data_IF_535232006610
#
_entry.id   IF_535232006610
#
_cell.length_a   1.000
_cell.length_b   1.000
_cell.length_c   1.000
_cell.angle_alpha   90.00
_cell.angle_beta   90.00
_cell.angle_gamma   90.00
#
_symmetry.space_group_name_H-M   'P 1'
#
loop_
_entity.id
_entity.type
_entity.pdbx_description
1 polymer ?
#
# COMPACT_ATOMS: atom_id res chain seq x y z
N UNK A 1 4.47 33.53 20.43
CA UNK A 1 5.01 33.30 19.11
C UNK A 1 3.94 33.45 18.05
N UNK A 2 3.69 34.34 17.19
CA UNK A 2 2.60 34.12 16.53
C UNK A 2 3.15 33.52 15.25
N UNK A 3 2.08 32.47 14.41
CA UNK A 3 2.38 31.82 13.49
C UNK A 3 1.32 32.06 12.24
N UNK A 4 1.34 32.46 10.63
CA UNK A 4 0.90 32.74 9.44
C UNK A 4 1.03 31.53 8.82
N UNK A 5 -0.12 31.51 7.83
CA UNK A 5 -0.12 30.42 6.90
C UNK A 5 -0.86 30.98 5.58
N UNK A 6 -0.74 31.08 5.18
CA UNK A 6 -0.92 31.46 2.90
C UNK A 6 -1.66 30.01 2.46
N UNK A 7 -2.56 30.27 2.15
CA UNK A 7 -2.60 29.00 1.15
C UNK A 7 -3.06 30.14 -0.20
N UNK A 8 -2.01 29.33 -1.30
CA UNK A 8 -2.10 30.23 -2.44
C UNK A 8 -2.56 29.00 -3.83
N UNK A 9 -3.37 29.84 -4.07
CA UNK A 9 -4.43 28.92 -4.58
C UNK A 9 -3.96 29.11 -6.36
N UNK A 10 -4.03 27.77 -7.17
CA UNK A 10 -4.00 27.97 -8.95
C UNK A 10 -5.15 27.64 -9.52
N UNK A 11 -4.98 27.85 -10.61
CA UNK A 11 -6.12 27.49 -11.65
C UNK A 11 -6.91 26.83 -12.21
N UNK A 12 -7.17 25.21 -11.00
CA UNK A 12 -8.21 24.41 -10.90
C UNK A 12 -9.27 24.69 -10.55
N UNK A 13 -10.30 23.88 -11.01
CA UNK A 13 -11.36 24.45 -10.54
C UNK A 13 -11.67 24.50 -8.94
N UNK A 14 -10.98 23.54 -8.35
CA UNK A 14 -11.56 22.85 -6.87
C UNK A 14 -11.04 24.34 -6.22
N UNK A 15 -9.56 24.58 -6.13
CA UNK A 15 -8.97 26.00 -5.95
C UNK A 15 -9.85 27.01 -5.90
N UNK A 16 -10.57 27.53 -7.25
CA UNK A 16 -11.39 28.07 -7.42
C UNK A 16 -12.69 28.56 -7.07
N UNK A 17 -13.32 27.30 -6.82
CA UNK A 17 -14.27 27.46 -6.20
C UNK A 17 -14.00 27.73 -4.82
N UNK A 18 -12.84 27.34 -4.02
CA UNK A 18 -13.14 28.02 -2.31
C UNK A 18 -12.33 28.86 -2.23
N UNK A 19 -11.42 29.36 -3.19
CA UNK A 19 -11.19 31.12 -3.28
C UNK A 19 -12.14 31.78 -3.26
N UNK A 20 -13.34 31.52 -4.41
CA UNK A 20 -14.85 32.04 -3.66
C UNK A 20 -15.86 32.02 -3.22
N UNK A 21 -16.17 30.66 -2.31
CA UNK A 21 -16.65 30.47 -1.36
C UNK A 21 -15.67 30.04 -0.04
N UNK A 22 -14.73 30.64 0.75
CA UNK A 22 -13.95 30.39 1.33
C UNK A 22 -14.58 29.73 3.12
N UNK A 23 -16.06 30.34 3.16
CA UNK A 23 -16.72 29.59 4.05
C UNK A 23 -16.69 28.52 4.27
N UNK A 24 -16.88 27.73 2.74
CA UNK A 24 -17.12 26.16 2.76
C UNK A 24 -15.73 25.36 3.07
N UNK A 25 -14.66 26.06 2.69
CA UNK A 25 -13.19 25.50 2.86
C UNK A 25 -13.32 25.20 4.71
N UNK A 26 -14.01 26.03 5.74
CA UNK A 26 -13.38 26.19 6.66
C UNK A 26 -14.69 25.36 7.75
N UNK A 27 -15.62 25.20 7.00
CA UNK A 27 -16.85 24.95 7.60
C UNK A 27 -17.33 23.23 7.63
N UNK A 28 -16.62 22.68 6.42
CA UNK A 28 -16.72 21.20 5.93
C UNK A 28 -15.79 20.32 7.12
N UNK A 29 -16.08 19.51 7.26
CA UNK A 29 -15.32 18.09 7.96
C UNK A 29 -14.26 17.96 7.12
N UNK A 30 -13.39 17.23 7.85
CA UNK A 30 -12.02 16.21 7.58
C UNK A 30 -12.53 15.48 7.01
N UNK A 31 -12.15 14.68 5.93
CA UNK A 31 -12.64 13.49 5.02
C UNK A 31 -12.64 12.08 6.15
N UNK A 32 -13.27 11.47 6.00
CA UNK A 32 -13.32 10.17 6.72
C UNK A 32 -12.77 9.10 6.50
N UNK A 33 -11.87 8.53 7.20
CA UNK A 33 -11.01 7.73 6.51
C UNK A 33 -11.82 6.10 6.52
N UNK A 34 -12.40 5.71 5.01
CA UNK A 34 -12.82 4.28 4.91
C UNK A 34 -12.21 3.03 4.51
N UNK A 35 -12.34 1.78 5.75
CA UNK A 35 -11.88 0.92 5.14
C UNK A 35 -13.05 -0.04 5.44
N UNK A 36 -12.01 -1.14 4.45
CA UNK A 36 -12.80 -2.07 4.30
C UNK A 36 -12.60 -3.98 4.73
N UNK A 37 -12.84 -3.93 5.67
CA UNK A 37 -12.52 -4.87 6.61
C UNK A 37 -12.93 -6.80 6.21
N UNK A 38 -13.74 -6.24 4.94
CA UNK A 38 -14.37 -7.49 4.25
C UNK A 38 -13.91 -7.74 2.89
N UNK A 39 -12.80 -7.13 2.37
CA UNK A 39 -11.97 -7.51 1.13
C UNK A 39 -11.58 -8.61 1.40
N UNK A 40 -11.77 -9.77 0.58
CA UNK A 40 -11.45 -10.95 0.18
C UNK A 40 -10.32 -11.40 0.20
N UNK A 41 -9.65 -10.57 -0.91
CA UNK A 41 -7.98 -10.53 -1.36
C UNK A 41 -7.10 -10.16 0.03
N UNK A 42 -7.94 -9.56 0.83
CA UNK A 42 -6.84 -9.00 2.27
C UNK A 42 -7.33 -9.44 3.04
N UNK A 43 -8.61 -10.18 3.38
CA UNK A 43 -8.97 -10.94 4.43
C UNK A 43 -8.25 -12.68 4.54
N UNK A 44 -8.32 -13.01 3.26
CA UNK A 44 -7.86 -14.36 2.96
C UNK A 44 -5.73 -14.41 3.73
N UNK A 45 -5.37 -13.44 2.73
CA UNK A 45 -3.97 -13.32 3.21
C UNK A 45 -3.85 -13.05 4.71
N UNK A 46 -4.76 -12.59 5.47
CA UNK A 46 -4.51 -12.10 7.06
C UNK A 46 -5.30 -13.47 7.76
N UNK A 47 -6.07 -14.78 7.62
CA UNK A 47 -6.66 -15.96 7.55
C UNK A 47 -4.88 -16.33 7.69
N UNK A 48 -4.41 -16.62 6.77
CA UNK A 48 -3.69 -17.48 6.19
C UNK A 48 -2.09 -17.44 6.91
N UNK A 49 -1.67 -16.00 7.91
CA UNK A 49 -1.32 -15.57 8.59
C UNK A 49 -1.45 -15.97 10.09
N UNK A 50 -3.01 -15.67 10.75
CA UNK A 50 -3.27 -16.06 11.40
C UNK A 50 -3.06 -17.57 12.09
N UNK A 51 -3.34 -18.19 10.88
CA UNK A 51 -3.68 -19.78 10.79
C UNK A 51 -2.20 -20.74 11.18
N UNK A 52 -1.13 -19.75 10.74
CA UNK A 52 -0.28 -19.94 10.93
C UNK A 52 0.86 -20.03 11.76
N UNK A 53 0.37 -18.87 12.51
CA UNK A 53 0.66 -18.45 14.05
C UNK A 53 -0.39 -19.72 15.57
N UNK A 54 -1.58 -19.57 15.51
CA UNK A 54 -2.55 -20.41 16.18
C UNK A 54 -3.53 -21.25 15.31
N UNK A 55 -3.81 -21.87 15.83
CA UNK A 55 -4.90 -22.63 15.19
C UNK A 55 -6.52 -21.52 15.47
N UNK A 56 -7.05 -21.95 14.02
CA UNK A 56 -8.07 -20.66 14.00
C UNK A 56 -9.91 -21.51 14.65
N UNK A 57 -9.98 -20.59 14.58
CA UNK A 57 -11.53 -21.90 15.35
C UNK A 57 -12.84 -21.15 15.47
N UNK A 58 -14.13 -21.53 15.44
CA UNK A 58 -14.92 -20.60 15.17
C UNK A 58 -15.03 -19.48 16.21
N UNK A 59 -14.30 -19.65 17.66
CA UNK A 59 -14.71 -18.39 18.32
C UNK A 59 -13.77 -17.11 17.81
N UNK A 60 -13.03 -17.26 16.80
CA UNK A 60 -12.19 -15.98 15.96
C UNK A 60 -12.87 -15.81 15.16
N UNK A 61 -14.36 -16.06 14.68
CA UNK A 61 -15.04 -15.49 13.63
C UNK A 61 -15.81 -13.90 14.14
N UNK A 62 -15.38 -13.26 15.54
CA UNK A 62 -15.67 -11.91 16.16
C UNK A 62 -14.10 -11.12 15.28
N UNK A 63 -12.97 -11.79 14.69
CA UNK A 63 -11.70 -11.09 14.16
C UNK A 63 -11.62 -11.23 12.54
N UNK A 64 -12.88 -11.98 12.24
CA UNK A 64 -12.11 -11.83 10.68
C UNK A 64 -13.43 -12.20 9.92
N UNK A 65 -14.59 -11.46 10.80
CA UNK A 65 -16.11 -11.13 10.15
C UNK A 65 -16.48 -12.20 9.85
N UNK A 66 -18.17 -12.14 9.58
CA UNK A 66 -18.77 -13.30 8.92
C UNK A 66 -17.74 -14.34 8.14
N UNK A 67 -17.30 -13.92 7.27
CA UNK A 67 -16.51 -14.36 5.90
C UNK A 67 -15.15 -15.81 6.38
N UNK A 68 -15.34 -15.53 7.38
CA UNK A 68 -14.13 -16.48 7.91
C UNK A 68 -14.23 -17.85 7.59
N UNK A 69 -15.32 -18.44 7.64
CA UNK A 69 -15.88 -19.79 7.75
C UNK A 69 -15.52 -20.04 5.97
N UNK A 70 -16.24 -19.28 5.13
CA UNK A 70 -16.03 -19.36 3.61
C UNK A 70 -14.38 -18.93 2.82
N UNK A 71 -14.02 -18.60 4.29
CA UNK A 71 -12.03 -18.15 3.84
C UNK A 71 -11.32 -19.03 3.66
N UNK A 72 -12.04 -19.66 4.89
CA UNK A 72 -11.01 -21.24 5.26
C UNK A 72 -11.72 -22.20 4.85
N UNK A 73 -12.95 -22.39 3.88
CA UNK A 73 -13.33 -23.54 2.75
C UNK A 73 -12.55 -22.89 1.68
N UNK A 74 -12.66 -22.02 1.03
CA UNK A 74 -11.85 -21.57 -0.01
C UNK A 74 -10.11 -21.79 -0.13
N UNK A 75 -9.04 -21.32 1.12
CA UNK A 75 -8.34 -22.00 1.12
C UNK A 75 -7.73 -23.19 1.68
N UNK A 76 -9.02 -23.93 2.07
CA UNK A 76 -8.35 -25.26 2.49
C UNK A 76 -8.52 -26.29 1.04
N UNK A 77 -9.18 -25.92 -0.29
CA UNK A 77 -9.94 -26.49 -1.22
C UNK A 77 -8.66 -25.77 -2.37
N UNK A 78 -7.45 -24.90 -1.76
CA UNK A 78 -6.36 -24.81 -2.28
C UNK A 78 -5.14 -25.11 -1.34
N UNK A 79 -5.74 -25.76 -1.07
CA UNK A 79 -4.36 -26.96 0.57
C UNK A 79 -3.92 -26.06 1.28
N UNK A 80 -3.93 -24.75 1.18
CA UNK A 80 -3.53 -23.64 2.07
C UNK A 80 -3.61 -23.55 3.37
N UNK A 81 -4.75 -24.09 4.00
CA UNK A 81 -5.10 -24.59 4.86
C UNK A 81 -5.53 -25.78 5.73
N UNK A 82 -5.64 -26.77 6.65
CA UNK A 82 -5.84 -28.08 7.00
C UNK A 82 -6.58 -28.24 8.19
N UNK A 83 -7.73 -28.73 8.10
CA UNK A 83 -8.13 -29.39 9.38
C UNK A 83 -7.91 -29.87 10.51
N UNK A 84 -7.77 -29.85 11.66
CA UNK A 84 -7.00 -30.18 13.04
C UNK A 84 -8.12 -30.04 14.03
N UNK A 85 -8.00 -30.93 15.27
CA UNK A 85 -8.84 -31.26 16.31
C UNK A 85 -8.88 -30.18 17.05
N UNK A 86 -7.45 -29.34 16.75
CA UNK A 86 -7.18 -27.78 17.68
C UNK A 86 -8.08 -26.44 16.61
N UNK A 87 -8.26 -27.40 15.40
CA UNK A 87 -8.57 -26.21 14.65
C UNK A 87 -8.24 -25.93 13.48
N UNK A 88 -8.23 -24.73 12.64
CA UNK A 88 -7.93 -24.56 11.34
C UNK A 88 -5.72 -23.90 11.29
N UNK A 89 -5.26 -24.92 10.83
CA UNK A 89 -3.79 -24.76 10.57
C UNK A 89 -3.39 -24.67 9.19
N UNK A 90 -2.35 -23.22 8.95
CA UNK A 90 -1.81 -23.26 8.00
C UNK A 90 -1.01 -24.35 7.59
N UNK A 91 -1.28 -24.97 5.90
CA UNK A 91 -0.74 -26.10 5.94
C UNK A 91 0.36 -25.65 3.90
N UNK A 92 0.35 -24.65 3.58
CA UNK A 92 1.30 -24.10 2.71
C UNK A 92 2.90 -24.30 2.68
N UNK A 93 3.00 -24.36 1.05
CA UNK A 93 4.90 -24.58 1.48
C UNK A 93 5.69 -23.26 1.47
N UNK A 94 5.13 -22.09 1.86
CA UNK A 94 5.85 -20.60 1.38
C UNK A 94 5.50 -20.51 3.00
N UNK A 95 6.03 -19.35 3.70
CA UNK A 95 5.41 -18.54 4.43
C UNK A 95 4.35 -17.62 4.25
N UNK A 96 2.87 -17.27 4.84
CA UNK A 96 1.91 -16.40 4.68
C UNK A 96 2.64 -15.22 4.53
N UNK A 97 3.40 -14.96 5.38
CA UNK A 97 4.12 -13.39 5.89
C UNK A 97 4.70 -13.28 4.82
N UNK A 98 5.54 -13.74 3.90
CA UNK A 98 6.48 -13.72 3.10
C UNK A 98 5.79 -13.17 1.48
N UNK A 99 4.23 -13.54 1.41
CA UNK A 99 3.22 -13.85 0.46
C UNK A 99 2.66 -12.72 0.44
N UNK A 100 1.74 -12.26 1.76
CA UNK A 100 0.78 -11.36 1.70
C UNK A 100 1.54 -10.04 2.20
N UNK A 101 1.16 -8.89 1.07
CA UNK A 101 1.63 -7.49 1.20
C UNK A 101 0.95 -6.78 2.06
N UNK A 102 0.82 -6.08 2.72
CA UNK A 102 0.21 -5.03 3.12
C UNK A 102 0.00 -3.76 2.46
N UNK A 103 1.37 -3.40 1.52
CA UNK A 103 1.94 -1.63 0.75
C UNK A 103 0.85 -2.55 -0.48
N UNK A 104 0.13 -1.67 -0.74
CA UNK A 104 -0.75 -1.84 -1.81
C UNK A 104 0.10 -0.63 -3.02
N UNK A 105 1.31 -0.50 -2.51
CA UNK A 105 2.90 0.40 -3.91
C UNK A 105 3.58 -1.23 -4.04
N UNK A 106 3.76 -1.48 -5.23
CA UNK A 106 5.03 -2.20 -5.66
C UNK A 106 5.82 -2.55 -4.58
N UNK A 107 6.62 -3.51 -4.26
CA UNK A 107 7.95 -3.46 -3.35
C UNK A 107 9.01 -3.09 -4.15
N UNK A 108 8.95 -3.16 -5.55
CA UNK A 108 10.08 -2.45 -6.34
C UNK A 108 10.04 -1.36 -6.49
N UNK A 109 12.06 -1.31 -6.24
CA UNK A 109 11.87 0.27 -6.09
C UNK A 109 12.97 0.19 -7.09
N UNK A 110 13.25 1.68 -7.66
CA UNK A 110 14.56 1.52 -8.08
C UNK A 110 15.26 2.94 -7.71
N UNK A 111 16.87 2.68 -7.41
CA UNK A 111 17.70 3.37 -6.87
C UNK A 111 18.54 4.31 -8.36
N UNK A 112 18.24 5.51 -7.91
CA UNK A 112 18.74 6.30 -8.74
C UNK A 112 20.37 6.64 -7.73
N UNK A 113 21.59 6.45 -8.75
CA UNK A 113 23.18 6.38 -8.22
C UNK A 113 23.86 7.32 -9.38
N UNK A 114 24.48 8.51 -8.45
CA UNK A 114 25.95 9.46 -9.78
C UNK A 114 26.58 9.10 -8.37
N UNK A 115 27.47 8.90 -9.30
CA UNK A 115 29.10 8.78 -8.73
C UNK A 115 29.20 7.88 -7.22
N UNK A 116 28.53 6.28 -7.65
CA UNK A 116 28.46 5.66 -6.76
C UNK A 116 27.84 5.60 -5.41
N UNK A 117 27.20 7.03 -4.96
CA UNK A 117 26.20 7.38 -4.35
C UNK A 117 25.11 7.23 -4.69
N UNK A 118 24.35 7.41 -3.48
CA UNK A 118 22.94 6.62 -3.51
C UNK A 118 21.99 8.49 -3.55
N UNK A 119 21.53 8.94 -4.97
CA UNK A 119 20.72 10.58 -4.88
C UNK A 119 19.54 9.90 -4.08
N UNK A 120 18.49 9.32 -4.86
CA UNK A 120 17.32 8.53 -4.11
C UNK A 120 17.05 7.24 -4.72
N UNK A 121 15.68 6.75 -3.99
CA UNK A 121 15.30 5.55 -4.12
C UNK A 121 13.43 6.19 -4.75
N UNK A 122 13.21 5.91 -5.78
CA UNK A 122 11.75 5.89 -6.61
C UNK A 122 11.23 4.63 -5.97
N UNK A 123 9.61 4.50 -6.26
CA UNK A 123 8.75 3.74 -6.43
C UNK A 123 8.73 3.53 -7.90
N UNK A 124 8.50 1.93 -9.07
CA UNK A 124 8.42 1.89 -10.14
C UNK A 124 7.52 2.24 -11.01
N UNK A 125 6.62 2.97 -10.19
CA UNK A 125 5.80 4.05 -11.22
C UNK A 125 6.25 5.22 -11.56
N UNK A 126 6.91 5.85 -10.41
CA UNK A 126 7.41 7.19 -10.41
C UNK A 126 8.67 6.89 -11.49
N UNK A 127 9.74 5.90 -11.25
CA UNK A 127 10.95 5.81 -12.04
C UNK A 127 10.18 5.58 -13.66
N UNK A 128 9.03 4.79 -13.63
CA UNK A 128 8.92 4.68 -15.94
C UNK A 128 8.52 6.07 -15.61
N UNK A 129 8.15 7.08 -15.16
CA UNK A 129 7.48 8.36 -15.28
C UNK A 129 8.95 9.57 -15.51
N UNK A 130 9.72 9.57 -14.34
CA UNK A 130 10.80 10.43 -14.04
C UNK A 130 11.99 10.33 -14.41
N UNK A 131 12.64 8.86 -14.16
CA UNK A 131 13.69 8.11 -14.69
C UNK A 131 14.15 7.24 -15.44
N UNK A 132 13.61 7.84 -16.83
CA UNK A 132 13.84 6.87 -17.86
C UNK A 132 14.81 7.28 -18.48
N UNK A 133 15.53 6.42 -19.84
CA UNK A 133 16.70 6.91 -19.86
C UNK A 133 16.83 8.22 -21.06
N UNK A 134 17.87 9.36 -21.17
CA UNK A 134 17.69 10.36 -21.14
C UNK A 134 16.66 11.70 -20.83
N UNK A 135 16.24 11.08 -19.38
CA UNK A 135 15.31 11.79 -18.24
C UNK A 135 15.81 12.93 -18.18
N UNK A 136 15.32 14.23 -17.14
CA UNK A 136 16.18 15.24 -16.77
C UNK A 136 15.73 15.25 -14.91
N UNK A 137 16.31 14.64 -14.38
CA UNK A 137 16.35 14.75 -13.11
C UNK A 137 16.65 15.17 -11.99
N UNK A 138 15.52 16.54 -11.25
CA UNK A 138 16.19 16.92 -10.21
C UNK A 138 16.46 16.96 -9.05
N UNK A 139 17.43 16.61 -8.44
CA UNK A 139 18.16 16.07 -7.02
C UNK A 139 18.00 17.64 -6.09
N UNK A 140 17.49 17.95 -5.52
CA UNK A 140 17.91 19.04 -4.48
C UNK A 140 18.60 20.38 -5.27
N UNK A 141 17.69 20.66 -6.12
CA UNK A 141 18.18 21.86 -7.00
C UNK A 141 18.92 21.85 -7.65
N UNK A 142 19.80 20.61 -8.47
CA UNK A 142 20.71 19.83 -9.08
C UNK A 142 20.06 19.00 -10.15
N UNK A 143 20.66 19.12 -11.64
CA UNK A 143 19.85 18.55 -12.47
C UNK A 143 20.87 17.47 -13.35
N UNK A 144 20.41 16.17 -13.20
CA UNK A 144 21.39 15.21 -13.84
C UNK A 144 20.25 14.78 -14.99
N UNK A 145 20.91 13.94 -15.81
CA UNK A 145 20.70 13.50 -17.04
C UNK A 145 20.53 11.98 -16.70
N UNK A 146 19.41 11.13 -17.10
CA UNK A 146 19.43 9.73 -16.85
C UNK A 146 20.04 8.98 -18.22
N UNK A 147 21.33 8.35 -17.28
CA UNK A 147 22.12 7.65 -18.30
C UNK A 147 21.65 6.39 -18.73
N UNK A 148 20.89 5.67 -17.96
CA UNK A 148 20.34 3.90 -18.55
C UNK A 148 19.21 4.12 -16.88
N UNK A 149 18.03 3.36 -17.79
CA UNK A 149 16.81 2.77 -16.70
C UNK A 149 17.32 1.13 -16.45
N UNK A 150 18.17 0.42 -15.73
CA UNK A 150 18.10 -1.03 -15.66
C UNK A 150 16.98 -1.32 -14.50
N UNK A 151 16.06 -2.71 -15.13
CA UNK A 151 14.68 -2.98 -14.17
C UNK A 151 14.96 -3.93 -14.45
N UNK A 152 15.73 -5.18 -14.91
CA UNK A 152 16.16 -6.62 -14.72
C UNK A 152 16.70 -6.86 -13.69
N UNK A 153 17.83 -6.25 -12.97
CA UNK A 153 18.66 -6.16 -12.19
C UNK A 153 19.93 -7.59 -12.63
#
# INVERSE_FOLDING_TARGET
>A
MDSFVTLVAFQNPLDQYFMKYPKDFFGRPHEQAIINLENPYILMGHIMCAASELPITERDQKHFSHLLMESLTALKDETLVSETPRGWVYSGIARPVDTVNINNISNKTVTVIHNRAILETLDLTKAYQEAYEGAVLLHQGETFIVEELDLKG
#
